data_IF_995856121721
#
_entry.id   IF_995856121721
#
_cell.length_a   1.000
_cell.length_b   1.000
_cell.length_c   1.000
_cell.angle_alpha   90.00
_cell.angle_beta   90.00
_cell.angle_gamma   90.00
#
_symmetry.space_group_name_H-M   'P 1'
#
loop_
_entity.id
_entity.type
_entity.pdbx_description
1 polymer ?
#
# COMPACT_ATOMS: atom_id res chain seq x y z
N UNK A 1 10.79 -7.60 9.22
CA UNK A 1 9.64 -8.45 8.95
C UNK A 1 8.50 -7.46 8.08
N UNK A 2 8.11 -8.45 7.68
CA UNK A 2 6.45 -8.50 6.37
C UNK A 2 5.18 -8.38 6.79
N UNK A 3 4.48 -7.16 6.88
CA UNK A 3 3.53 -6.78 7.73
C UNK A 3 2.41 -6.59 6.67
N UNK A 4 1.42 -8.02 6.42
CA UNK A 4 0.35 -8.27 5.77
C UNK A 4 -0.65 -7.82 6.43
N UNK A 5 -1.89 -7.10 5.47
CA UNK A 5 -3.22 -7.24 6.70
C UNK A 5 -4.15 -7.93 5.33
N UNK A 6 -4.92 -8.89 6.29
CA UNK A 6 -6.14 -9.60 5.38
C UNK A 6 -7.43 -9.32 5.51
N UNK A 7 -8.16 -9.18 4.75
CA UNK A 7 -9.32 -9.01 5.02
C UNK A 7 -10.31 -9.69 3.92
N UNK A 8 -11.34 -9.29 3.69
CA UNK A 8 -11.77 -10.02 3.36
C UNK A 8 -13.95 -10.05 3.68
N UNK A 9 -15.31 -9.95 2.51
CA UNK A 9 -16.37 -9.85 2.80
C UNK A 9 -16.63 -11.11 3.91
N UNK A 10 -17.53 -10.74 4.69
CA UNK A 10 -18.29 -12.10 5.15
C UNK A 10 -18.68 -13.28 4.13
N UNK A 11 -17.81 -14.24 4.51
CA UNK A 11 -18.42 -15.61 3.96
C UNK A 11 -17.09 -15.80 2.58
N UNK A 12 -16.30 -14.77 2.36
CA UNK A 12 -15.70 -14.84 1.68
C UNK A 12 -14.43 -16.00 1.26
N UNK A 13 -14.29 -16.45 2.61
CA UNK A 13 -13.18 -17.78 2.60
C UNK A 13 -11.76 -17.19 3.05
N UNK A 14 -11.57 -15.59 3.98
CA UNK A 14 -10.70 -15.23 4.50
C UNK A 14 -10.28 -16.11 5.82
N UNK A 15 -10.67 -17.02 6.18
CA UNK A 15 -10.31 -17.81 7.37
C UNK A 15 -9.71 -19.06 6.59
N UNK A 16 -9.68 -19.78 5.54
CA UNK A 16 -9.52 -20.97 5.02
C UNK A 16 -7.98 -19.93 4.35
N UNK A 17 -8.32 -19.07 3.87
CA UNK A 17 -6.54 -18.08 3.47
C UNK A 17 -5.37 -17.48 4.43
N UNK A 18 -6.40 -17.85 6.14
CA UNK A 18 -5.42 -16.90 7.18
C UNK A 18 -5.04 -18.52 7.38
N UNK A 19 -5.53 -19.89 7.52
CA UNK A 19 -5.22 -21.21 7.83
C UNK A 19 -3.97 -21.26 7.01
N UNK A 20 -4.30 -21.17 5.84
CA UNK A 20 -2.98 -21.98 5.00
C UNK A 20 -1.92 -20.85 4.52
N UNK A 21 -1.58 -19.62 5.06
CA UNK A 21 -0.73 -18.53 5.06
C UNK A 21 -0.51 -18.80 6.81
N UNK A 22 -1.16 -19.64 7.50
CA UNK A 22 -0.12 -20.20 8.95
C UNK A 22 0.44 -21.52 8.47
N UNK A 23 -0.26 -22.29 8.02
CA UNK A 23 0.37 -23.69 7.58
C UNK A 23 2.22 -23.38 6.59
N UNK A 24 2.46 -22.50 5.86
CA UNK A 24 2.97 -22.04 5.30
C UNK A 24 3.91 -21.12 6.19
N UNK A 25 3.82 -21.18 7.75
CA UNK A 25 4.54 -20.29 8.09
C UNK A 25 4.63 -18.77 8.91
N UNK A 26 3.19 -18.53 8.28
CA UNK A 26 2.75 -16.73 8.06
C UNK A 26 2.92 -16.73 10.10
N UNK A 27 3.44 -16.00 10.80
CA UNK A 27 3.26 -15.42 12.07
C UNK A 27 1.37 -14.58 12.04
N UNK A 28 0.14 -15.74 11.92
CA UNK A 28 -1.13 -15.02 12.27
C UNK A 28 -1.34 -14.34 13.49
N UNK A 29 -1.33 -12.89 13.67
CA UNK A 29 -2.47 -12.37 14.34
C UNK A 29 -3.71 -11.96 13.54
N UNK A 30 -4.52 -12.73 15.04
CA UNK A 30 -5.96 -12.82 14.67
C UNK A 30 -6.44 -11.27 15.34
N UNK A 31 -7.06 -10.38 14.74
CA UNK A 31 -7.34 -9.22 15.90
C UNK A 31 -8.55 -9.68 16.95
N UNK A 32 -9.56 -10.35 16.29
CA UNK A 32 -10.59 -10.77 16.70
C UNK A 32 -10.01 -12.20 18.38
N UNK A 33 -8.86 -12.60 18.15
CA UNK A 33 -8.89 -14.06 19.29
C UNK A 33 -7.95 -12.87 20.22
N UNK A 34 -7.06 -11.67 19.53
CA UNK A 34 -6.31 -10.96 20.36
C UNK A 34 -7.45 -10.08 20.90
N UNK A 35 -8.47 -9.53 21.29
CA UNK A 35 -9.47 -8.93 21.66
C UNK A 35 -10.22 -9.49 22.53
N UNK A 36 -10.09 -11.16 22.77
CA UNK A 36 -10.56 -11.92 23.07
C UNK A 36 -9.64 -12.30 24.90
N UNK A 37 -8.19 -12.53 24.37
CA UNK A 37 -7.39 -12.61 25.30
C UNK A 37 -6.78 -11.35 26.31
N UNK A 38 -6.82 -9.66 25.45
CA UNK A 38 -6.50 -9.10 26.33
C UNK A 38 -7.87 -8.78 27.86
N UNK A 39 -8.83 -9.15 27.69
CA UNK A 39 -9.97 -9.03 28.64
C UNK A 39 -10.05 -10.76 29.33
N UNK A 40 -9.21 -11.51 29.57
CA UNK A 40 -9.07 -12.58 30.13
C UNK A 40 -8.92 -12.28 31.44
N UNK A 41 -9.09 -13.36 32.57
CA UNK A 41 -9.11 -13.03 33.80
C UNK A 41 -7.22 -12.95 34.18
N UNK A 42 -7.28 -11.87 34.92
CA UNK A 42 -6.27 -11.37 35.37
C UNK A 42 -5.72 -10.37 34.40
N UNK A 43 -6.01 -10.17 33.47
CA UNK A 43 -5.29 -8.98 32.53
C UNK A 43 -5.94 -7.31 32.92
N UNK A 44 -5.08 -6.15 32.37
CA UNK A 44 -5.14 -5.22 32.64
C UNK A 44 -6.53 -4.84 32.05
N UNK A 45 -6.86 -5.20 30.51
CA UNK A 45 -8.06 -5.26 29.72
C UNK A 45 -9.64 -5.32 30.76
N UNK A 46 -9.24 -6.75 31.75
CA UNK A 46 -10.68 -7.04 32.38
C UNK A 46 -10.98 -6.32 33.15
N UNK A 47 -9.42 -5.66 34.21
CA UNK A 47 -9.76 -5.04 35.28
C UNK A 47 -10.45 -3.36 34.69
N UNK A 48 -10.17 -2.74 33.94
CA UNK A 48 -10.77 -1.39 33.42
C UNK A 48 -11.74 -1.90 32.53
N UNK A 49 -12.83 -2.81 31.70
CA UNK A 49 -13.47 -3.29 31.39
C UNK A 49 -14.44 -3.29 33.16
N UNK A 50 -14.12 -3.76 33.84
CA UNK A 50 -14.83 -4.06 35.15
C UNK A 50 -15.22 -2.61 35.77
N UNK A 51 -14.14 -2.12 35.54
CA UNK A 51 -13.88 -0.69 36.57
C UNK A 51 -15.25 0.66 36.14
N UNK A 52 -15.37 0.21 34.57
CA UNK A 52 -16.00 1.26 33.97
C UNK A 52 -17.76 0.58 33.64
N UNK A 53 -17.99 -0.75 33.11
CA UNK A 53 -19.14 -1.40 33.09
C UNK A 53 -19.88 -2.04 34.31
N UNK A 54 -18.62 -2.21 35.14
CA UNK A 54 -18.97 -2.70 36.84
C UNK A 54 -19.06 -4.58 36.72
N UNK A 55 -19.15 -5.23 37.66
CA UNK A 55 -18.90 -6.20 38.24
C UNK A 55 -20.20 -7.07 37.49
N UNK A 56 -21.10 -6.51 37.02
CA UNK A 56 -22.23 -7.53 36.72
C UNK A 56 -21.64 -7.97 35.43
N UNK A 57 -20.84 -7.52 34.58
CA UNK A 57 -20.17 -7.90 33.58
C UNK A 57 -19.55 -9.34 33.12
N UNK A 58 -19.25 -9.55 34.70
CA UNK A 58 -18.44 -10.72 34.86
C UNK A 58 -19.20 -12.64 35.07
N UNK A 59 -18.90 -13.18 34.45
CA UNK A 59 -19.33 -14.49 34.79
C UNK A 59 -19.45 -15.52 36.68
N UNK A 60 -19.68 -16.46 36.91
CA UNK A 60 -19.13 -17.01 38.09
C UNK A 60 -17.86 -16.88 38.32
N UNK A 61 -16.92 -17.66 37.15
CA UNK A 61 -15.81 -17.62 37.10
C UNK A 61 -14.75 -16.80 37.03
N UNK A 62 -15.21 -15.28 36.64
CA UNK A 62 -14.89 -14.21 36.85
C UNK A 62 -14.16 -13.83 35.58
N UNK A 63 -14.70 -14.42 34.64
CA UNK A 63 -14.33 -13.97 33.45
C UNK A 63 -15.17 -13.69 32.84
N UNK A 64 -15.01 -12.47 31.47
CA UNK A 64 -16.24 -11.46 31.05
C UNK A 64 -17.53 -12.46 30.11
N UNK A 65 -18.41 -11.78 30.80
CA UNK A 65 -19.62 -12.25 30.11
C UNK A 65 -20.05 -11.41 29.03
N UNK A 66 -19.72 -12.08 27.61
CA UNK A 66 -19.92 -11.27 26.33
C UNK A 66 -21.62 -10.78 26.28
N UNK A 67 -22.10 -11.84 26.20
CA UNK A 67 -23.63 -11.87 26.29
C UNK A 67 -24.25 -10.26 27.03
N UNK A 68 -23.92 -10.69 28.37
CA UNK A 68 -23.91 -8.74 29.28
C UNK A 68 -23.41 -7.73 29.17
N UNK A 69 -22.08 -7.81 28.76
CA UNK A 69 -21.90 -6.66 28.06
C UNK A 69 -22.13 -6.27 26.83
N UNK A 70 -22.35 -7.20 25.76
CA UNK A 70 -23.16 -7.02 24.42
C UNK A 70 -24.42 -5.80 24.97
N UNK A 71 -25.63 -6.84 25.72
CA UNK A 71 -26.32 -5.91 25.91
C UNK A 71 -26.33 -4.40 26.65
N UNK A 72 -25.12 -4.46 27.21
CA UNK A 72 -25.00 -2.89 27.69
C UNK A 72 -24.23 -1.96 26.69
N UNK A 73 -23.61 -2.58 25.70
CA UNK A 73 -23.31 -1.90 24.55
C UNK A 73 -23.95 -1.66 23.14
N UNK A 74 -24.31 -3.09 22.62
CA UNK A 74 -24.88 -2.45 21.34
C UNK A 74 -26.57 -1.69 21.54
N UNK A 75 -26.37 -0.82 20.76
CA UNK A 75 -27.59 0.05 20.80
C UNK A 75 -27.30 1.42 21.15
N UNK A 76 -26.05 1.28 22.01
CA UNK A 76 -25.39 2.64 22.88
C UNK A 76 -24.18 2.74 22.12
N UNK A 77 -23.71 4.19 21.22
CA UNK A 77 -22.96 4.39 20.71
C UNK A 77 -21.79 4.97 21.76
N UNK A 78 -22.27 5.33 22.37
CA UNK A 78 -21.00 6.28 23.41
C UNK A 78 -20.61 5.18 24.39
N UNK A 79 -20.91 4.37 24.90
CA UNK A 79 -20.80 3.28 25.33
C UNK A 79 -19.85 1.90 24.23
N UNK A 80 -20.72 1.89 23.60
CA UNK A 80 -19.41 1.10 22.45
C UNK A 80 -18.09 1.64 21.68
N UNK A 81 -18.63 3.12 22.28
CA UNK A 81 -16.66 4.12 21.85
C UNK A 81 -16.09 4.27 23.42
N UNK A 82 -16.50 4.27 24.16
CA UNK A 82 -15.80 3.91 25.57
C UNK A 82 -15.10 2.77 25.44
N UNK A 83 -15.88 0.78 25.39
CA UNK A 83 -15.23 0.07 25.28
C UNK A 83 -14.29 -0.29 24.56
N UNK A 84 -14.60 0.45 23.19
CA UNK A 84 -13.49 0.83 22.04
C UNK A 84 -12.10 1.18 22.53
N UNK A 85 -12.44 2.24 23.44
CA UNK A 85 -11.18 3.03 23.78
C UNK A 85 -10.68 2.15 24.61
N UNK A 86 -10.90 1.04 25.58
CA UNK A 86 -10.21 0.20 26.16
C UNK A 86 -9.29 -0.67 25.38
N UNK A 87 -10.67 -1.44 24.56
CA UNK A 87 -9.68 -2.95 23.93
C UNK A 87 -8.96 -2.81 22.76
N UNK A 88 -9.14 -1.75 21.91
CA UNK A 88 -8.57 -1.27 20.74
C UNK A 88 -7.01 -0.69 20.87
N UNK A 89 -7.02 0.24 21.90
CA UNK A 89 -4.68 0.00 22.50
C UNK A 89 -4.44 -0.96 22.90
N UNK A 90 -5.01 -2.13 23.61
CA UNK A 90 -4.22 -3.31 24.23
C UNK A 90 -4.04 -4.47 23.21
N UNK A 91 -5.16 -4.31 22.48
CA UNK A 91 -5.15 -4.98 20.85
C UNK A 91 -3.83 -5.08 20.56
N UNK A 92 -3.94 -3.33 19.73
CA UNK A 92 -2.48 -3.19 19.39
C UNK A 92 -1.24 -3.41 19.61
N UNK A 93 -0.91 -2.69 21.37
CA UNK A 93 -0.22 -3.46 22.27
C UNK A 93 0.59 -4.47 21.56
N UNK A 94 -0.52 -5.72 21.87
CA UNK A 94 -0.51 -6.86 22.16
C UNK A 94 -0.14 -7.30 20.38
N UNK A 95 -0.41 -7.07 19.70
CA UNK A 95 -0.08 -7.19 18.08
C UNK A 95 1.24 -6.63 17.66
N UNK A 96 1.56 -5.69 18.50
CA UNK A 96 3.21 -4.68 18.15
C UNK A 96 3.80 -5.61 18.62
N UNK A 97 3.53 -5.84 19.89
CA UNK A 97 4.70 -7.08 20.63
C UNK A 97 4.88 -8.32 19.96
N UNK A 98 3.82 -9.17 18.91
CA UNK A 98 3.95 -10.28 18.60
C UNK A 98 4.84 -9.87 17.27
N UNK A 99 4.90 -8.64 16.85
CA UNK A 99 5.35 -8.36 15.35
C UNK A 99 6.98 -8.34 15.59
N UNK A 100 7.82 -7.43 17.17
CA UNK A 100 8.60 -7.61 17.37
C UNK A 100 9.36 -8.68 18.21
N UNK A 101 8.72 -9.73 18.33
CA UNK A 101 8.91 -10.78 18.78
C UNK A 101 9.33 -11.69 17.93
N UNK A 102 9.03 -11.68 16.47
CA UNK A 102 9.11 -12.43 15.12
C UNK A 102 10.82 -11.99 14.72
N UNK A 103 10.46 -13.12 13.58
CA UNK A 103 12.08 -12.37 13.08
C UNK A 103 12.17 -12.22 12.53
N UNK A 104 13.38 -11.49 12.02
CA UNK A 104 13.84 -10.12 10.42
C UNK A 104 12.96 -10.44 9.36
N UNK A 105 13.17 -12.23 8.82
CA UNK A 105 12.29 -12.14 7.66
C UNK A 105 10.76 -12.79 7.74
N UNK A 106 10.22 -12.54 9.34
CA UNK A 106 9.16 -13.64 9.17
C UNK A 106 8.22 -12.54 8.37
N UNK A 107 7.09 -13.71 7.91
CA UNK A 107 5.92 -13.09 6.93
C UNK A 107 5.31 -12.97 8.58
N UNK A 108 4.64 -11.54 8.74
CA UNK A 108 3.49 -11.38 9.90
C UNK A 108 1.87 -10.74 9.25
N UNK A 109 1.08 -11.82 9.08
CA UNK A 109 -0.29 -11.89 8.49
C UNK A 109 -1.00 -11.22 10.01
N UNK A 110 -2.11 -10.29 9.98
CA UNK A 110 -2.89 -9.71 10.36
C UNK A 110 -4.06 -9.52 10.22
N UNK A 111 -4.78 -10.81 10.51
CA UNK A 111 -6.71 -10.98 10.15
C UNK A 111 -7.06 -9.92 10.71
N UNK A 112 -7.90 -9.31 9.94
CA UNK A 112 -8.84 -7.91 10.37
C UNK A 112 -9.88 -8.03 9.73
N UNK A 113 -10.92 -8.40 9.86
CA UNK A 113 -12.15 -7.90 9.05
C UNK A 113 -13.05 -6.95 8.71
N UNK A 114 -12.43 -5.62 9.72
CA UNK A 114 -12.84 -3.99 8.88
C UNK A 114 -11.70 -3.31 8.81
N UNK A 115 -10.96 -3.83 8.24
CA UNK A 115 -9.55 -2.87 7.33
C UNK A 115 -9.85 -2.21 6.91
N UNK A 116 -10.46 -2.18 5.66
CA UNK A 116 -11.36 -1.22 4.58
C UNK A 116 -11.58 -0.35 5.67
N UNK A 117 -13.18 -0.47 6.52
CA UNK A 117 -14.00 0.24 6.95
C UNK A 117 -13.19 1.05 8.44
N UNK A 118 -12.39 0.61 8.31
CA UNK A 118 -11.37 1.55 9.81
C UNK A 118 -10.24 2.51 9.12
N UNK A 119 -9.71 2.13 7.32
CA UNK A 119 -8.82 2.81 6.97
C UNK A 119 -7.62 2.07 7.35
N UNK A 120 -7.21 1.06 7.55
CA UNK A 120 -6.14 0.58 8.49
C UNK A 120 -4.90 -0.04 7.01
N UNK A 121 -4.89 0.69 5.90
CA UNK A 121 -4.54 -0.28 4.46
C UNK A 121 -2.79 0.05 4.86
N UNK A 122 -2.76 1.51 5.01
CA UNK A 122 -1.04 2.20 5.47
C UNK A 122 -0.33 1.43 6.31
N UNK A 123 -1.08 0.76 7.46
CA UNK A 123 -0.11 0.51 8.05
C UNK A 123 0.46 -1.26 7.94
N UNK A 124 0.38 -1.42 6.57
CA UNK A 124 0.46 -2.85 6.65
C UNK A 124 1.54 -2.68 4.91
N UNK A 125 2.67 -3.50 4.47
CA UNK A 125 3.23 -3.75 3.09
C UNK A 125 2.29 -3.64 2.23
N UNK A 126 1.47 -4.31 2.52
CA UNK A 126 0.26 -5.23 1.31
C UNK A 126 -0.60 -5.01 2.38
N UNK A 127 -2.02 -5.43 1.39
CA UNK A 127 -3.29 -5.77 1.89
C UNK A 127 -3.82 -6.53 0.43
N UNK A 128 -4.17 -7.99 1.55
CA UNK A 128 -4.56 -8.96 0.47
C UNK A 128 -6.03 -9.13 1.00
N UNK A 129 -6.72 -9.19 -0.28
CA UNK A 129 -8.54 -8.91 -0.04
C UNK A 129 -8.79 -10.49 -0.63
N UNK A 130 -9.27 -11.19 0.63
CA UNK A 130 -10.37 -12.61 -0.18
C UNK A 130 -11.69 -12.08 -0.86
N UNK A 131 -11.88 -12.24 -2.27
CA UNK A 131 -13.33 -11.56 -2.64
C UNK A 131 -13.35 -13.10 -2.92
N UNK A 132 -14.84 -13.41 -2.99
CA UNK A 132 -16.14 -13.90 -3.52
C UNK A 132 -17.61 -12.77 -3.91
N UNK A 133 -18.07 -13.48 -5.12
CA UNK A 133 -19.38 -12.44 -5.58
C UNK A 133 -20.47 -12.37 -4.23
N UNK A 134 -20.86 -11.72 -4.44
CA UNK A 134 -21.88 -11.42 -3.19
C UNK A 134 -23.35 -12.45 -3.27
N UNK A 135 -23.59 -13.24 -4.70
CA UNK A 135 -24.80 -14.64 -4.31
C UNK A 135 -23.67 -15.65 -3.71
N UNK A 136 -22.74 -15.88 -4.00
CA UNK A 136 -21.62 -16.93 -3.42
C UNK A 136 -21.64 -16.91 -1.86
N UNK A 137 -21.50 -15.44 -1.50
CA UNK A 137 -20.79 -15.18 -0.25
C UNK A 137 -22.61 -15.41 0.84
N UNK A 138 -23.71 -14.95 0.15
CA UNK A 138 -25.14 -14.85 0.65
C UNK A 138 -25.30 -16.24 0.51
N UNK A 139 -25.54 -17.49 -0.38
CA UNK A 139 -25.59 -18.96 -0.24
C UNK A 139 -24.61 -19.31 0.59
N UNK A 140 -23.13 -19.34 0.98
CA UNK A 140 -22.31 -19.79 2.10
C UNK A 140 -23.12 -19.10 3.37
N UNK A 141 -23.34 -18.31 3.68
CA UNK A 141 -24.03 -18.05 4.67
C UNK A 141 -25.39 -18.61 5.47
N UNK A 142 -26.33 -18.84 3.95
CA UNK A 142 -27.51 -19.74 4.53
C UNK A 142 -27.05 -21.20 4.40
N UNK A 143 -26.38 -21.46 3.61
CA UNK A 143 -25.88 -22.84 3.96
C UNK A 143 -25.03 -23.67 5.24
N UNK A 144 -24.09 -22.70 5.66
CA UNK A 144 -23.42 -23.21 6.28
C UNK A 144 -23.57 -22.31 7.83
N UNK A 145 -24.10 -21.57 8.01
CA UNK A 145 -24.17 -20.47 8.99
C UNK A 145 -25.76 -20.53 9.55
N UNK A 146 -26.63 -21.06 8.33
CA UNK A 146 -28.40 -21.15 9.39
C UNK A 146 -28.68 -20.16 9.04
N UNK A 147 -28.31 -18.53 8.72
CA UNK A 147 -28.63 -17.80 8.49
C UNK A 147 -30.47 -17.44 7.76
N UNK A 148 -30.82 -16.79 8.12
CA UNK A 148 -31.89 -16.20 7.01
C UNK A 148 -31.47 -15.20 6.10
N UNK A 149 -31.87 -15.10 4.59
CA UNK A 149 -31.36 -13.99 4.13
C UNK A 149 -31.24 -12.57 3.91
N UNK A 150 -32.45 -12.26 4.90
CA UNK A 150 -32.52 -11.25 5.42
C UNK A 150 -30.95 -10.91 6.31
N UNK A 151 -31.25 -11.55 7.55
CA UNK A 151 -30.10 -11.29 7.99
C UNK A 151 -28.82 -11.44 7.48
N UNK A 152 -28.05 -12.16 6.59
CA UNK A 152 -26.83 -12.14 5.77
C UNK A 152 -27.18 -11.41 5.08
N UNK A 153 -28.14 -10.37 4.09
CA UNK A 153 -28.20 -8.90 3.20
C UNK A 153 -27.56 -8.17 4.62
N UNK A 154 -27.95 -8.11 5.70
CA UNK A 154 -28.01 -7.13 6.78
C UNK A 154 -26.78 -6.91 6.55
N UNK A 155 -26.19 -8.21 7.48
CA UNK A 155 -24.72 -8.18 7.58
C UNK A 155 -24.00 -7.65 6.70
N UNK A 156 -24.07 -8.04 5.53
CA UNK A 156 -23.24 -7.83 4.09
C UNK A 156 -22.84 -6.24 3.79
N UNK A 157 -24.08 -6.06 4.52
CA UNK A 157 -24.36 -4.42 3.80
C UNK A 157 -23.85 -3.63 5.00
N UNK A 158 -22.99 -4.08 6.32
CA UNK A 158 -22.89 -3.07 7.28
C UNK A 158 -21.21 -3.54 6.62
N UNK A 159 -21.13 -3.84 6.05
CA UNK A 159 -19.61 -3.94 5.71
C UNK A 159 -19.57 -2.87 4.66
N UNK A 160 -17.92 -2.52 4.35
CA UNK A 160 -17.80 -1.96 2.91
C UNK A 160 -17.69 -2.46 1.49
N UNK A 161 -18.06 -1.70 0.80
CA UNK A 161 -18.67 -2.29 -0.46
C UNK A 161 -17.59 -3.34 -0.94
N UNK A 162 -17.92 -4.25 -1.93
CA UNK A 162 -17.01 -5.00 -2.85
C UNK A 162 -15.92 -3.89 -3.76
N UNK A 163 -16.34 -2.96 -4.30
CA UNK A 163 -15.50 -2.36 -5.01
C UNK A 163 -14.63 -1.16 -4.09
N UNK A 164 -14.91 -0.75 -2.53
CA UNK A 164 -13.88 -0.76 -1.82
C UNK A 164 -12.93 -1.69 -1.16
N UNK A 165 -13.31 -2.93 -1.13
CA UNK A 165 -12.68 -3.73 -0.89
C UNK A 165 -11.43 -4.29 -1.81
N UNK A 166 -12.00 -4.14 -3.20
CA UNK A 166 -11.25 -4.29 -4.09
C UNK A 166 -9.86 -3.32 -4.62
N UNK A 167 -10.89 -1.25 -3.99
CA UNK A 167 -9.82 -0.87 -4.43
C UNK A 167 -8.61 -0.26 -3.37
N UNK A 168 -8.96 -1.21 -2.32
CA UNK A 168 -7.81 -1.46 -1.23
C UNK A 168 -6.79 -2.51 -0.98
N UNK A 169 -7.22 -2.99 -1.96
CA UNK A 169 -6.04 -4.32 -2.21
C UNK A 169 -4.95 -4.40 -3.13
N UNK A 170 -3.51 -4.65 -2.14
CA UNK A 170 -2.83 -4.96 -3.50
C UNK A 170 -2.70 -6.02 -4.05
N UNK A 171 -3.36 -7.23 -3.27
CA UNK A 171 -3.98 -8.60 -4.04
C UNK A 171 -5.07 -8.88 -3.68
N UNK A 172 -5.68 -9.52 -4.60
CA UNK A 172 -7.38 -10.22 -4.47
C UNK A 172 -6.67 -11.68 -4.58
N UNK A 173 -7.32 -12.53 -4.05
CA UNK A 173 -7.49 -14.01 -3.53
C UNK A 173 -8.66 -14.42 -4.00
N UNK A 174 -8.98 -14.92 -5.20
CA UNK A 174 -10.36 -14.99 -6.06
C UNK A 174 -11.28 -16.49 -4.80
N UNK A 175 -12.05 -16.19 -4.64
CA UNK A 175 -12.97 -17.95 -4.04
C UNK A 175 -13.73 -17.74 -4.51
N UNK A 176 -14.44 -17.78 -6.03
CA UNK A 176 -15.62 -18.64 -6.59
C UNK A 176 -15.72 -19.41 -7.34
N UNK A 177 -14.81 -20.02 -7.26
CA UNK A 177 -14.35 -21.51 -7.97
C UNK A 177 -14.37 -22.15 -6.25
N UNK A 178 -13.25 -23.48 -6.30
CA UNK A 178 -12.90 -24.61 -5.36
C UNK A 178 -12.28 -23.49 -4.21
N UNK A 179 -12.37 -24.94 -3.00
CA UNK A 179 -11.11 -24.18 -2.50
C UNK A 179 -10.07 -24.58 -2.80
N UNK A 180 -9.46 -25.83 -3.30
CA UNK A 180 -8.53 -25.66 -4.06
C UNK A 180 -8.00 -24.26 -4.64
N UNK A 181 -9.28 -23.98 -5.56
CA UNK A 181 -8.23 -22.64 -6.34
C UNK A 181 -7.84 -21.75 -5.12
N UNK A 182 -8.48 -21.43 -4.42
CA UNK A 182 -7.85 -20.68 -3.43
C UNK A 182 -6.61 -21.09 -2.42
N UNK A 183 -6.42 -21.92 -2.26
CA UNK A 183 -5.42 -22.35 -1.46
C UNK A 183 -3.92 -22.46 -2.69
N UNK A 184 -4.41 -22.78 -4.16
CA UNK A 184 -3.55 -22.37 -4.84
C UNK A 184 -2.82 -21.17 -5.26
N UNK A 185 -3.91 -20.33 -4.92
CA UNK A 185 -3.33 -18.55 -5.19
C UNK A 185 -2.59 -18.43 -3.77
N UNK A 186 -3.49 -18.79 -2.57
CA UNK A 186 -2.58 -18.61 -1.66
C UNK A 186 -0.67 -19.33 -1.89
N UNK A 187 -0.52 -20.52 -2.26
CA UNK A 187 0.71 -20.99 -2.31
C UNK A 187 1.45 -20.24 -3.18
N UNK A 188 1.42 -19.30 -4.14
CA UNK A 188 1.35 -18.97 -5.21
C UNK A 188 2.10 -17.68 -4.52
N UNK A 189 1.29 -16.73 -3.80
CA UNK A 189 1.03 -15.77 -3.08
C UNK A 189 2.42 -15.83 -2.58
N UNK A 190 2.58 -16.80 -1.71
CA UNK A 190 3.35 -16.79 -0.24
C UNK A 190 5.09 -17.14 -1.45
N UNK A 191 4.99 -18.42 -2.33
CA UNK A 191 6.27 -18.35 -2.72
C UNK A 191 6.90 -17.49 -3.93
N UNK A 192 5.78 -16.90 -4.66
CA UNK A 192 6.09 -15.98 -5.33
C UNK A 192 6.19 -14.57 -5.46
N UNK A 193 5.77 -13.70 -4.26
CA UNK A 193 5.70 -12.33 -3.21
C UNK A 193 6.32 -12.98 -1.88
N UNK A 194 5.31 -13.55 -0.87
CA UNK A 194 6.01 -12.88 0.22
C UNK A 194 6.83 -13.37 0.81
N UNK A 195 7.64 -14.41 0.77
CA UNK A 195 8.51 -14.72 1.21
C UNK A 195 9.59 -14.20 0.22
N UNK A 196 10.04 -13.93 -1.13
CA UNK A 196 10.97 -12.83 -1.60
C UNK A 196 10.79 -11.34 -0.96
N UNK A 197 9.58 -11.06 -0.78
CA UNK A 197 9.34 -9.84 -0.05
C UNK A 197 10.29 -9.63 0.89
N UNK A 198 9.42 -10.45 2.41
CA UNK A 198 10.34 -10.59 3.10
C UNK A 198 11.74 -10.60 3.36
N UNK A 199 12.29 -11.35 2.73
CA UNK A 199 14.10 -11.77 2.19
C UNK A 199 14.48 -10.36 1.62
N UNK A 200 13.71 -9.51 0.86
CA UNK A 200 14.63 -8.57 0.40
C UNK A 200 14.67 -7.29 1.69
N UNK A 201 13.42 -7.56 2.30
CA UNK A 201 13.34 -6.43 3.86
C UNK A 201 14.20 -6.18 4.59
N UNK A 202 14.36 -7.93 4.76
CA UNK A 202 15.62 -7.95 5.94
C UNK A 202 16.58 -7.48 5.43
N UNK A 203 16.91 -7.94 4.28
CA UNK A 203 18.64 -7.76 3.74
C UNK A 203 18.58 -6.07 3.44
N UNK A 204 17.64 -5.08 3.65
CA UNK A 204 17.28 -4.17 2.85
C UNK A 204 17.54 -4.09 1.27
N UNK A 205 17.13 -4.79 0.21
CA UNK A 205 17.44 -5.23 -0.69
C UNK A 205 16.03 -4.96 -1.48
N UNK A 206 16.45 -4.24 -2.89
CA UNK A 206 15.74 -4.11 -3.67
C UNK A 206 14.86 -5.47 -4.72
N UNK A 207 13.90 -5.48 -5.22
CA UNK A 207 13.35 -6.41 -5.41
C UNK A 207 14.06 -6.48 -7.01
N UNK A 208 14.27 -7.70 -7.78
CA UNK A 208 15.13 -7.89 -8.75
C UNK A 208 13.96 -7.74 -9.74
N UNK A 209 14.48 -6.96 -11.28
CA UNK A 209 13.54 -6.54 -12.27
C UNK A 209 14.60 -7.12 -13.34
N UNK A 210 13.67 -7.97 -14.04
CA UNK A 210 14.50 -8.48 -14.97
C UNK A 210 14.19 -8.36 -16.85
N UNK A 211 14.61 -8.44 -17.30
CA UNK A 211 14.22 -7.83 -19.15
C UNK A 211 14.16 -6.39 -19.24
N UNK A 212 13.72 -6.05 -20.55
CA UNK A 212 13.81 -5.35 -21.31
C UNK A 212 12.37 -4.22 -21.08
N UNK A 213 12.43 -3.43 -22.03
CA UNK A 213 11.29 -2.56 -21.27
C UNK A 213 9.90 -3.13 -22.30
N UNK A 214 8.89 -3.88 -21.70
CA UNK A 214 7.86 -4.24 -21.83
C UNK A 214 6.44 -2.67 -22.12
N UNK A 215 5.98 -2.13 -23.03
CA UNK A 215 4.70 -1.27 -22.45
C UNK A 215 3.75 -1.66 -22.40
N UNK A 216 3.17 -1.24 -21.61
CA UNK A 216 1.06 -2.26 -21.78
C UNK A 216 0.57 -0.89 -21.73
N UNK A 217 -1.00 -1.32 -21.82
CA UNK A 217 -1.65 -0.36 -22.67
C UNK A 217 -2.09 0.06 -21.06
N UNK A 218 -2.47 1.58 -20.79
CA UNK A 218 -3.00 2.23 -19.86
C UNK A 218 -3.82 1.67 -18.73
N UNK A 219 -3.25 1.57 -17.59
CA UNK A 219 -3.99 0.80 -16.61
C UNK A 219 -5.16 1.96 -15.79
N UNK A 220 -6.18 2.08 -15.77
CA UNK A 220 -6.83 2.76 -15.20
C UNK A 220 -6.56 2.68 -13.29
N UNK A 221 -6.19 1.43 -12.64
CA UNK A 221 -5.79 1.09 -11.71
C UNK A 221 -4.28 1.99 -10.91
N UNK A 222 -3.68 2.87 -12.23
CA UNK A 222 -2.27 2.90 -11.85
C UNK A 222 -2.05 4.46 -10.93
N UNK A 223 -3.45 5.01 -11.07
CA UNK A 223 -3.71 6.09 -9.89
C UNK A 223 -3.73 5.42 -8.51
N UNK A 224 -5.18 4.54 -8.44
CA UNK A 224 -5.77 4.22 -7.11
C UNK A 224 -3.78 3.19 -6.29
N UNK A 225 -2.98 2.47 -7.15
CA UNK A 225 -2.37 1.97 -6.85
C UNK A 225 -1.01 2.70 -6.38
N UNK A 226 -0.72 4.01 -7.30
CA UNK A 226 0.26 5.09 -6.54
C UNK A 226 -0.51 5.72 -5.25
N UNK A 227 -1.76 6.19 -4.88
CA UNK A 227 -2.07 6.85 -3.83
C UNK A 227 -1.97 5.60 -2.55
N UNK A 228 -2.07 4.65 -3.18
CA UNK A 228 -2.30 3.16 -1.59
C UNK A 228 -0.71 3.45 -1.58
N UNK A 229 0.14 4.03 -2.22
CA UNK A 229 1.90 3.32 -2.06
C UNK A 229 1.94 4.87 -1.30
N UNK A 230 1.17 6.10 -2.07
CA UNK A 230 1.86 7.29 -1.32
C UNK A 230 1.38 7.55 0.14
N UNK A 231 0.02 6.89 0.27
CA UNK A 231 -0.49 6.94 1.91
C UNK A 231 0.35 5.85 3.03
N UNK A 232 1.16 4.84 1.99
CA UNK A 232 1.85 3.98 3.08
C UNK A 232 3.39 4.27 3.39
N UNK A 233 3.77 5.17 2.63
CA UNK A 233 4.96 5.82 2.04
C UNK A 233 4.82 6.94 3.27
N UNK A 234 3.86 8.00 3.12
CA UNK A 234 3.18 8.98 4.52
C UNK A 234 3.28 8.21 5.47
N UNK A 235 2.48 7.09 5.90
CA UNK A 235 2.67 6.52 7.17
C UNK A 235 3.60 6.13 8.06
N UNK A 236 4.52 5.99 6.81
CA UNK A 236 6.08 5.10 6.97
C UNK A 236 7.24 6.47 8.05
N UNK A 237 6.52 7.61 7.51
CA UNK A 237 7.52 9.00 7.93
C UNK A 237 7.29 9.33 9.27
N UNK A 238 8.64 9.66 9.68
CA UNK A 238 8.32 9.96 11.24
C UNK A 238 7.12 11.57 11.33
N UNK A 239 6.55 11.30 12.18
CA UNK A 239 5.06 12.21 12.44
C UNK A 239 5.69 14.11 12.43
N UNK A 240 6.59 14.08 13.06
CA UNK A 240 7.45 15.65 12.97
C UNK A 240 7.47 15.80 11.59
N UNK A 241 7.81 14.94 10.77
CA UNK A 241 8.50 15.42 8.93
C UNK A 241 7.05 15.23 7.86
N UNK A 242 6.07 14.77 8.53
CA UNK A 242 4.92 14.55 7.45
C UNK A 242 4.29 15.74 7.01
N UNK A 243 3.81 16.80 7.90
CA UNK A 243 3.96 17.85 7.26
C UNK A 243 4.49 18.61 6.87
N UNK A 244 5.91 18.52 6.25
CA UNK A 244 7.26 18.98 5.93
C UNK A 244 7.57 18.13 4.46
N UNK A 245 6.54 17.60 4.12
CA UNK A 245 7.29 16.44 3.01
C UNK A 245 5.95 16.19 1.82
N UNK A 246 5.76 16.16 0.89
CA UNK A 246 5.03 16.10 -0.18
C UNK A 246 5.18 14.68 -1.13
N UNK A 247 4.12 14.03 -1.74
CA UNK A 247 3.81 12.69 -2.16
C UNK A 247 3.25 13.58 -3.59
N UNK A 248 3.92 13.03 -4.65
CA UNK A 248 3.09 12.78 -6.15
C UNK A 248 3.24 11.69 -7.05
N UNK A 249 2.07 11.48 -7.65
CA UNK A 249 2.70 10.29 -8.73
C UNK A 249 3.16 10.86 -10.17
N UNK A 250 4.18 10.39 -10.34
CA UNK A 250 4.91 11.18 -11.49
C UNK A 250 4.75 10.46 -12.73
N UNK A 251 5.73 10.70 -13.78
CA UNK A 251 6.48 9.57 -14.44
C UNK A 251 4.93 9.18 -15.43
N UNK A 252 4.95 8.15 -16.30
CA UNK A 252 4.11 8.04 -17.39
C UNK A 252 3.07 7.31 -17.39
N UNK A 253 2.88 6.64 -16.07
CA UNK A 253 1.82 5.93 -15.46
C UNK A 253 0.88 6.77 -15.15
N UNK A 254 1.31 8.35 -14.65
CA UNK A 254 0.35 9.37 -14.12
C UNK A 254 -0.08 10.28 -14.96
N UNK A 255 0.00 9.84 -16.29
CA UNK A 255 -0.58 10.51 -17.99
C UNK A 255 -1.91 9.58 -18.02
N UNK A 256 -3.29 10.18 -18.06
CA UNK A 256 -4.36 9.00 -18.25
C UNK A 256 -4.64 8.82 -19.89
N UNK A 257 -4.71 7.64 -20.17
CA UNK A 257 -4.59 7.28 -21.68
C UNK A 257 -3.27 6.97 -21.99
N UNK A 258 -2.18 6.94 -21.21
CA UNK A 258 -0.87 7.07 -21.88
C UNK A 258 -0.05 5.75 -21.52
N UNK A 259 0.26 4.57 -22.77
CA UNK A 259 0.69 3.67 -22.84
C UNK A 259 2.01 3.91 -22.16
N UNK A 260 2.43 2.77 -20.94
CA UNK A 260 3.90 2.71 -20.21
C UNK A 260 4.60 1.70 -19.58
N UNK A 261 5.27 1.44 -19.01
CA UNK A 261 5.89 0.13 -18.36
C UNK A 261 5.18 0.05 -17.38
N UNK A 262 4.34 -0.58 -16.74
CA UNK A 262 3.82 -0.86 -15.36
C UNK A 262 4.82 -0.82 -14.38
N UNK A 263 5.13 0.22 -14.21
CA UNK A 263 6.39 1.14 -13.26
C UNK A 263 5.73 2.33 -12.49
N UNK A 264 5.35 2.40 -11.36
CA UNK A 264 4.78 3.32 -10.65
C UNK A 264 5.90 4.11 -10.36
N UNK A 265 5.93 5.49 -11.02
CA UNK A 265 7.07 6.45 -10.65
C UNK A 265 6.07 7.39 -9.13
N UNK A 266 6.60 7.78 -8.19
CA UNK A 266 6.29 8.82 -7.21
C UNK A 266 7.61 9.50 -6.72
N UNK A 267 7.29 11.06 -6.30
CA UNK A 267 8.30 11.82 -6.32
C UNK A 267 8.10 12.24 -4.63
N UNK A 268 8.76 12.18 -3.60
CA UNK A 268 8.63 12.64 -2.49
C UNK A 268 9.66 14.00 -1.98
N UNK A 269 9.10 15.18 -1.80
CA UNK A 269 9.60 16.55 -2.35
C UNK A 269 10.18 16.85 -0.63
N UNK A 270 10.91 16.76 -0.27
CA UNK A 270 11.58 17.19 1.00
C UNK A 270 12.39 18.83 0.67
N UNK A 271 12.18 19.31 2.06
CA UNK A 271 12.60 20.69 2.11
C UNK A 271 14.10 21.12 1.87
N UNK A 272 15.55 20.16 1.70
CA UNK A 272 16.80 19.68 1.11
C UNK A 272 16.75 18.54 0.79
N UNK A 273 18.44 18.25 0.57
CA UNK A 273 19.01 16.53 0.76
C UNK A 273 19.41 16.12 1.99
N UNK A 274 19.37 16.97 2.75
CA UNK A 274 19.79 16.27 4.15
C UNK A 274 18.29 15.56 4.67
N UNK A 275 17.29 16.45 4.62
CA UNK A 275 16.12 15.36 4.63
C UNK A 275 16.07 14.56 4.10
N UNK A 276 16.36 13.99 3.02
CA UNK A 276 16.13 12.79 1.96
C UNK A 276 16.53 11.88 2.20
N UNK A 277 18.37 12.08 3.55
CA UNK A 277 19.08 11.02 3.76
C UNK A 277 18.23 11.00 4.98
N UNK A 278 18.06 11.55 5.82
CA UNK A 278 17.33 11.30 6.93
C UNK A 278 16.46 10.44 7.38
N UNK A 279 15.45 10.75 5.95
CA UNK A 279 13.93 9.43 5.76
C UNK A 279 14.71 8.06 5.08
N UNK A 280 15.95 8.13 4.63
CA UNK A 280 16.07 6.81 4.11
C UNK A 280 16.04 5.54 5.04
N UNK A 281 16.30 5.11 6.17
CA UNK A 281 15.72 4.47 7.10
C UNK A 281 14.56 3.96 7.14
N UNK A 282 13.48 5.24 7.04
CA UNK A 282 12.17 5.13 7.11
C UNK A 282 11.31 4.49 6.17
N UNK A 283 12.17 4.99 5.01
CA UNK A 283 11.71 4.37 3.12
C UNK A 283 12.14 3.39 3.20
N UNK A 284 13.04 2.62 3.69
CA UNK A 284 13.58 1.35 3.73
C UNK A 284 12.72 0.22 4.47
N UNK A 285 12.52 0.55 5.77
CA UNK A 285 11.84 -0.01 6.20
C UNK A 285 10.01 -0.46 6.04
N UNK A 286 9.53 0.72 4.99
CA UNK A 286 9.05 0.75 4.54
C UNK A 286 8.55 0.14 2.96
N UNK A 287 9.39 -0.08 2.75
CA UNK A 287 10.09 -1.51 1.64
C UNK A 287 10.09 -0.72 0.07
N UNK A 288 10.99 0.34 0.69
CA UNK A 288 11.68 1.54 -0.41
C UNK A 288 13.07 1.51 -0.20
N UNK A 289 14.34 0.47 -0.22
CA UNK A 289 15.32 0.99 0.19
C UNK A 289 16.06 2.08 -0.90
N UNK A 290 17.09 2.29 -0.80
CA UNK A 290 18.19 3.13 -1.70
C UNK A 290 18.52 2.61 -2.36
N UNK A 291 18.73 3.32 -3.69
CA UNK A 291 19.53 2.91 -4.62
C UNK A 291 21.00 3.45 -4.71
N UNK A 292 22.16 2.89 -4.27
CA UNK A 292 23.73 3.34 -3.90
C UNK A 292 23.86 3.99 -5.61
N UNK A 293 24.17 5.02 -5.40
CA UNK A 293 24.75 5.73 -6.40
C UNK A 293 23.93 6.39 -7.83
N UNK A 294 22.56 6.56 -7.02
CA UNK A 294 21.92 7.27 -8.36
C UNK A 294 21.57 8.65 -7.39
N UNK A 295 22.30 9.86 -7.81
CA UNK A 295 22.23 10.75 -6.47
C UNK A 295 22.16 12.17 -7.60
N UNK A 296 21.53 12.15 -8.84
CA UNK A 296 20.95 13.03 -9.20
C UNK A 296 20.62 13.08 -10.58
N UNK A 297 19.44 13.61 -10.99
CA UNK A 297 19.14 13.38 -12.58
C UNK A 297 19.94 13.84 -13.61
N UNK A 298 19.88 13.44 -14.86
CA UNK A 298 20.19 14.10 -16.04
C UNK A 298 20.19 15.67 -16.18
N UNK A 299 21.31 16.41 -16.25
CA UNK A 299 20.85 17.76 -16.13
C UNK A 299 20.26 18.56 -18.06
N UNK A 300 19.76 19.38 -17.68
CA UNK A 300 19.01 19.97 -19.12
C UNK A 300 19.75 21.21 -19.53
N UNK A 301 19.66 21.98 -20.77
CA UNK A 301 20.39 22.79 -20.97
C UNK A 301 20.19 24.29 -20.17
N UNK A 302 18.75 24.20 -20.08
CA UNK A 302 17.98 25.34 -18.94
C UNK A 302 19.10 25.75 -17.86
N UNK A 303 19.13 24.33 -17.28
CA UNK A 303 20.10 24.73 -15.35
C UNK A 303 21.07 23.26 -16.08
N UNK A 304 22.40 23.47 -16.68
CA UNK A 304 23.72 22.56 -16.65
C UNK A 304 24.36 22.01 -15.41
N UNK A 305 24.17 22.43 -14.30
CA UNK A 305 25.01 22.50 -12.72
C UNK A 305 24.09 21.38 -11.98
N UNK A 306 25.12 20.48 -12.39
CA UNK A 306 24.61 19.03 -11.87
C UNK A 306 23.98 18.92 -10.36
N UNK A 307 24.31 20.21 -9.42
CA UNK A 307 24.08 20.62 -7.96
C UNK A 307 22.35 20.63 -8.39
N UNK A 308 21.94 21.09 -9.44
CA UNK A 308 20.16 21.59 -9.22
C UNK A 308 19.69 20.23 -9.72
N UNK A 309 20.52 19.04 -9.63
CA UNK A 309 19.48 18.09 -9.72
C UNK A 309 19.50 16.55 -8.73
N UNK A 310 20.08 17.16 -8.13
CA UNK A 310 20.69 16.33 -6.80
C UNK A 310 18.79 15.68 -6.62
N UNK A 311 18.98 14.31 -6.31
CA UNK A 311 17.86 13.52 -5.49
C UNK A 311 18.47 12.39 -4.65
N UNK A 312 17.28 11.69 -3.82
CA UNK A 312 18.37 10.36 -4.03
C UNK A 312 16.89 9.15 -4.69
N UNK A 313 17.29 8.37 -5.33
CA UNK A 313 16.27 7.22 -5.65
C UNK A 313 16.44 5.82 -4.90
N UNK A 314 15.18 5.85 -4.56
CA UNK A 314 14.55 4.67 -4.06
C UNK A 314 14.09 3.39 -4.77
N UNK A 315 14.15 2.20 -4.84
CA UNK A 315 13.12 1.72 -5.51
C UNK A 315 12.09 0.42 -4.32
N UNK A 316 11.11 -0.40 -5.16
CA UNK A 316 10.53 -1.22 -4.06
C UNK A 316 11.49 -2.77 -3.65
N UNK A 317 11.11 -3.09 -2.49
CA UNK A 317 11.96 -4.17 -2.20
C UNK A 317 10.52 -5.79 -2.73
N UNK A 318 9.23 -5.00 -2.98
CA UNK A 318 8.04 -5.78 -3.37
C UNK A 318 8.48 -6.68 -4.77
N UNK A 319 8.71 -8.10 -4.83
CA UNK A 319 8.68 -8.20 -6.42
C UNK A 319 7.38 -8.20 -7.09
N UNK A 320 6.35 -7.85 -6.21
CA UNK A 320 4.85 -7.67 -6.98
C UNK A 320 4.53 -6.93 -7.33
N UNK A 321 5.29 -5.56 -7.37
CA UNK A 321 4.95 -4.12 -8.23
C UNK A 321 6.13 -3.26 -8.29
N UNK A 322 6.09 -3.46 -9.57
CA UNK A 322 7.81 -1.91 -9.89
C UNK A 322 7.10 -0.52 -9.31
N UNK A 323 8.00 -0.13 -8.14
CA UNK A 323 8.00 1.30 -7.70
C UNK A 323 9.65 2.00 -7.86
N UNK A 324 9.69 3.39 -8.45
CA UNK A 324 10.40 4.08 -8.63
C UNK A 324 10.36 5.55 -7.83
N UNK A 325 11.18 5.48 -6.70
CA UNK A 325 10.52 6.97 -5.45
C UNK A 325 11.80 7.33 -6.18
N UNK A 326 11.75 8.56 -6.04
CA UNK A 326 12.01 9.89 -6.15
C UNK A 326 12.19 11.15 -5.07
N UNK A 327 13.32 11.12 -4.55
CA UNK A 327 13.24 12.27 -3.15
C UNK A 327 14.04 13.34 -3.53
N UNK A 328 13.46 14.13 -4.16
CA UNK A 328 13.78 15.71 -4.59
C UNK A 328 13.91 16.56 -3.57
N UNK A 329 14.56 17.85 -3.32
CA UNK A 329 14.45 18.89 -2.52
C UNK A 329 13.27 19.77 -3.69
N UNK A 330 12.38 20.56 -2.54
CA UNK A 330 11.64 21.47 -2.97
C UNK A 330 12.58 22.56 -3.79
N UNK A 331 12.03 23.26 -4.93
CA UNK A 331 12.61 24.48 -5.81
C UNK A 331 13.95 23.73 -6.50
N UNK A 332 14.18 22.20 -6.25
CA UNK A 332 15.14 21.50 -7.52
C UNK A 332 15.16 21.48 -8.82
N UNK A 333 15.86 21.80 -9.73
CA UNK A 333 15.89 21.73 -11.07
C UNK A 333 14.65 20.05 -11.40
N UNK A 334 14.94 19.22 -10.98
CA UNK A 334 14.71 17.49 -10.97
C UNK A 334 13.44 17.38 -10.49
N UNK A 335 12.95 18.35 -9.36
CA UNK A 335 11.66 18.29 -8.59
C UNK A 335 10.26 19.09 -9.58
N UNK A 336 11.09 20.24 -9.99
CA UNK A 336 10.01 21.04 -11.05
C UNK A 336 9.94 20.36 -12.29
N UNK A 337 11.23 20.19 -13.05
CA UNK A 337 10.77 18.85 -14.26
C UNK A 337 9.85 17.91 -14.04
N UNK A 338 9.93 17.15 -13.01
CA UNK A 338 9.22 16.14 -12.70
C UNK A 338 7.43 16.22 -12.99
N UNK A 339 7.31 17.51 -12.05
CA UNK A 339 5.72 17.97 -12.07
C UNK A 339 5.64 19.05 -13.28
N UNK A 340 6.38 20.10 -14.53
CA UNK A 340 6.24 19.94 -15.25
C UNK A 340 5.74 19.34 -16.10
N UNK A 341 6.50 18.13 -16.04
CA UNK A 341 6.17 17.15 -17.35
C UNK A 341 5.52 16.26 -17.56
N UNK A 342 5.05 15.83 -16.45
CA UNK A 342 3.39 15.21 -16.14
C UNK A 342 2.19 15.98 -16.54
N UNK A 343 2.55 17.70 -15.99
CA UNK A 343 1.26 18.55 -16.04
C UNK A 343 1.38 18.54 -17.81
N UNK A 344 2.39 18.98 -18.28
CA UNK A 344 2.45 19.37 -19.90
C UNK A 344 1.98 17.91 -20.69
N UNK A 345 2.63 16.70 -20.07
CA UNK A 345 1.52 15.45 -20.64
C UNK A 345 0.30 15.40 -21.05
N UNK A 346 -0.38 15.90 -19.82
CA UNK A 346 -1.59 15.81 -19.16
C UNK A 346 -2.82 16.95 -19.83
N UNK A 347 -1.93 18.32 -20.21
CA UNK A 347 -2.66 19.31 -20.81
C UNK A 347 -2.07 18.90 -22.12
N UNK A 348 -1.11 18.81 -23.40
CA UNK A 348 -0.69 18.55 -24.49
C UNK A 348 -0.95 17.40 -25.51
N UNK A 349 -1.81 16.75 -25.59
CA UNK A 349 -2.70 15.51 -25.94
C UNK A 349 -1.36 15.01 -27.59
N UNK A 350 -0.74 16.24 -28.13
CA UNK A 350 0.17 15.82 -29.08
C UNK A 350 0.97 15.48 -28.72
N UNK A 351 1.79 15.97 -27.81
CA UNK A 351 3.00 15.97 -26.49
C UNK A 351 2.78 14.59 -26.26
N UNK A 352 1.76 14.15 -25.50
CA UNK A 352 1.58 12.70 -25.27
C UNK A 352 1.84 11.92 -26.21
N UNK A 353 1.24 12.26 -27.50
CA UNK A 353 1.17 10.95 -28.18
C UNK A 353 2.93 11.13 -29.16
N UNK A 354 3.57 12.19 -29.20
CA UNK A 354 5.02 12.25 -29.61
C UNK A 354 5.74 11.40 -28.95
N UNK A 355 5.65 11.82 -27.46
CA UNK A 355 6.67 10.98 -26.31
C UNK A 355 6.25 9.37 -26.62
N UNK A 356 5.10 9.48 -26.59
CA UNK A 356 4.21 7.31 -27.33
C UNK A 356 5.01 6.79 -27.99
N UNK A 357 5.03 7.56 -29.29
CA UNK A 357 5.74 6.98 -30.44
C UNK A 357 7.49 7.31 -30.15
N UNK A 358 7.71 8.01 -29.70
CA UNK A 358 9.37 7.55 -29.04
C UNK A 358 9.45 6.37 -27.83
N UNK A 359 8.65 6.18 -27.08
CA UNK A 359 8.57 5.29 -26.13
C UNK A 359 8.37 3.55 -27.18
N UNK A 360 7.60 3.73 -28.17
CA UNK A 360 7.43 2.94 -28.58
C UNK A 360 8.29 2.10 -29.57
N UNK A 361 9.58 2.79 -30.33
CA UNK A 361 10.33 2.72 -30.57
C UNK A 361 11.38 2.75 -30.09
N UNK A 362 11.91 3.19 -28.42
CA UNK A 362 12.75 2.87 -27.71
C UNK A 362 12.55 1.41 -27.25
N UNK A 363 11.12 1.23 -26.97
CA UNK A 363 11.00 -0.19 -26.77
C UNK A 363 11.44 -1.57 -27.26
N UNK A 364 11.40 -1.59 -28.65
CA UNK A 364 11.11 -2.03 -29.53
C UNK A 364 12.96 -2.33 -29.46
N UNK A 365 13.13 -1.01 -30.07
CA UNK A 365 15.15 -1.25 -30.14
C UNK A 365 15.62 -1.86 -28.81
N UNK A 366 15.03 -2.10 -27.74
CA UNK A 366 15.91 -2.22 -26.48
C UNK A 366 15.22 -3.93 -26.05
N UNK A 367 13.76 -4.13 -27.00
CA UNK A 367 13.42 -5.22 -26.79
C UNK A 367 14.23 -6.40 -25.73
N UNK A 368 15.52 -6.81 -26.41
CA UNK A 368 15.87 -8.09 -26.45
C UNK A 368 17.32 -7.62 -25.18
N UNK A 369 17.17 -6.40 -24.60
CA UNK A 369 18.11 -5.79 -23.13
C UNK A 369 17.82 -7.11 -21.61
N UNK A 370 19.05 -6.60 -20.86
CA UNK A 370 18.67 -7.48 -19.70
C UNK A 370 18.25 -6.95 -19.01
N UNK A 371 17.77 -5.59 -19.43
CA UNK A 371 17.56 -4.27 -18.23
C UNK A 371 17.10 -3.46 -18.56
N UNK A 372 16.44 -2.31 -18.08
CA UNK A 372 15.51 -1.28 -18.71
C UNK A 372 16.79 0.12 -18.73
N UNK A 373 17.76 -0.16 -18.48
CA UNK A 373 18.66 0.90 -18.30
C UNK A 373 18.94 1.40 -19.59
N UNK A 374 19.49 1.01 -20.68
CA UNK A 374 19.81 1.68 -22.02
C UNK A 374 18.50 2.38 -22.64
N UNK A 375 17.20 1.65 -22.18
CA UNK A 375 15.58 2.39 -22.73
C UNK A 375 15.12 3.74 -22.02
N UNK A 376 16.19 3.76 -20.29
CA UNK A 376 15.83 5.34 -20.13
C UNK A 376 16.97 5.83 -20.64
N UNK A 377 18.15 5.76 -20.63
CA UNK A 377 19.18 6.61 -21.28
C UNK A 377 19.03 7.31 -22.86
N UNK A 378 18.41 6.12 -23.39
CA UNK A 378 17.96 6.87 -24.72
C UNK A 378 17.00 7.57 -25.05
N UNK A 379 16.13 8.04 -23.51
CA UNK A 379 15.09 8.76 -23.85
C UNK A 379 15.67 10.38 -23.44
N UNK A 380 16.77 10.40 -23.09
CA UNK A 380 17.25 11.71 -22.59
C UNK A 380 17.30 12.58 -23.64
N UNK A 381 17.96 12.59 -24.94
CA UNK A 381 18.02 13.02 -26.32
C UNK A 381 16.79 14.19 -26.34
N UNK A 382 15.76 13.28 -26.20
CA UNK A 382 14.02 13.68 -26.59
C UNK A 382 13.91 14.60 -25.06
N UNK A 383 14.31 14.26 -23.94
CA UNK A 383 13.58 15.18 -22.63
C UNK A 383 14.30 16.67 -23.20
N UNK A 384 15.78 16.36 -23.77
CA UNK A 384 16.23 17.58 -23.52
C UNK A 384 15.91 18.58 -24.93
N UNK A 385 15.52 17.86 -25.91
CA UNK A 385 15.10 18.30 -27.29
C UNK A 385 13.34 19.33 -27.01
N UNK A 386 12.58 18.49 -26.00
CA UNK A 386 11.43 18.85 -25.00
C UNK A 386 11.38 20.04 -24.25
N UNK A 387 12.95 20.11 -23.62
CA UNK A 387 12.56 21.21 -22.15
C UNK A 387 11.58 22.26 -22.93
N UNK A 388 12.35 23.51 -24.29
CA UNK A 388 12.09 24.35 -24.51
C UNK A 388 10.48 24.53 -25.10
N UNK A 389 10.00 23.07 -25.54
CA UNK A 389 8.77 23.33 -25.89
C UNK A 389 7.58 22.92 -24.54
N UNK A 390 8.32 22.62 -23.33
CA UNK A 390 7.76 22.40 -21.96
C UNK A 390 8.07 23.86 -21.43
N UNK A 391 8.51 24.27 -21.48
CA UNK A 391 8.75 25.92 -20.64
C UNK A 391 8.17 26.72 -21.41
N UNK A 392 7.93 26.57 -22.85
CA UNK A 392 7.20 27.45 -23.14
C UNK A 392 5.39 27.34 -22.83
N UNK A 393 5.15 26.02 -22.55
CA UNK A 393 3.89 25.94 -22.47
C UNK A 393 3.55 26.15 -20.82
N UNK A 394 4.70 25.98 -19.71
CA UNK A 394 4.28 26.62 -18.51
C UNK A 394 4.49 27.79 -18.18
N UNK A 395 5.58 28.46 -19.00
CA UNK A 395 4.81 30.14 -19.14
C UNK A 395 3.49 30.83 -19.61
N UNK A 396 3.02 30.07 -20.70
CA UNK A 396 2.09 29.98 -21.71
C UNK A 396 0.71 29.58 -20.63
N UNK A 397 0.88 28.81 -20.07
CA UNK A 397 -0.42 28.61 -18.97
C UNK A 397 -0.56 29.03 -17.65
N UNK A 398 0.52 30.02 -17.21
CA UNK A 398 1.15 30.53 -16.13
C UNK A 398 1.20 28.99 -14.67
N UNK A 399 1.61 27.80 -15.03
CA UNK A 399 1.78 26.99 -14.61
C UNK A 399 2.71 26.83 -13.37
N UNK A 400 1.92 26.68 -11.93
CA UNK A 400 3.32 26.66 -10.83
C UNK A 400 2.93 25.08 -10.33
N UNK A 401 4.22 24.77 -9.79
CA UNK A 401 4.29 23.40 -9.29
C UNK A 401 3.00 23.58 -7.81
N UNK A 402 2.97 22.57 -7.88
CA UNK A 402 1.74 21.85 -6.73
C UNK A 402 2.80 22.70 -5.39
N UNK A 403 2.19 23.68 -4.30
CA UNK A 403 2.55 23.58 -3.01
C UNK A 403 2.88 22.85 -1.79
N UNK A 404 3.79 22.67 -1.10
CA UNK A 404 3.49 21.84 0.16
C UNK A 404 2.73 22.36 1.32
N UNK A 405 1.84 22.20 0.63
CA UNK A 405 0.13 22.99 1.62
C UNK A 405 -0.93 22.85 1.25
N UNK A 406 -0.96 22.27 -0.12
CA UNK A 406 -2.59 22.50 -0.37
C UNK A 406 -2.93 20.53 -0.57
#
# INVERSE_FOLDING_TARGET
>A
VLKIGLTGGIASGKSVAAARLRERGAVLVDADALAREVVEPGTEGLARVVAEFGGGVLDQDGRLDRPKLGALVFGNPERLAVLNGIVHPLVRSRAAAIVAAAQDDAVVVQDIPLLVETGQGSDFHLVVVVDAPEDIRLQRMLDHRGMTAEAARSRMGAQASREDRLAAADVVLHNSESLQDLVDQVDRLWDQRLVPFAGNLAAGARANRHGGPVLVPADPLWAQQAQRLMSRIAKALPVEQRDAVRLDHIGSTSVPGLEAKDVIDLQLTVPDIQAADALAPALAAAGFPVVPGITADTPKRSRPDRRDWQKRFHVNADPGRDVNLHVRAEGSAGWRFALCFRDWLRAEPAAAAEYLALKRQLAAAHSGDRSTAGYAEAKEDWFTAAEEALERWAEASGWQPPSSGS
#
